data_IF_390631476207
#
_entry.id   IF_390631476207
#
_cell.length_a   1.000
_cell.length_b   1.000
_cell.length_c   1.000
_cell.angle_alpha   90.00
_cell.angle_beta   90.00
_cell.angle_gamma   90.00
#
_symmetry.space_group_name_H-M   'P 1'
#
loop_
_entity.id
_entity.type
_entity.pdbx_description
1 polymer ?
#
# COMPACT_ATOMS: atom_id res chain seq x y z
N UNK A 1 3.49 -0.84 -20.06
CA UNK A 1 4.51 -1.87 -20.11
C UNK A 1 5.04 -1.52 -19.01
N UNK A 2 4.79 -2.32 -18.01
CA UNK A 2 5.44 -2.36 -16.08
C UNK A 2 6.76 -2.98 -16.37
N UNK A 3 7.86 -1.62 -16.13
CA UNK A 3 9.19 -2.38 -16.20
C UNK A 3 9.65 -3.06 -14.64
N UNK A 4 9.28 -3.84 -14.47
CA UNK A 4 9.56 -4.76 -12.92
C UNK A 4 10.91 -5.04 -13.16
N UNK A 5 12.03 -5.34 -13.95
CA UNK A 5 13.09 -5.70 -14.24
C UNK A 5 13.95 -4.70 -12.82
N UNK A 6 13.95 -3.64 -12.96
CA UNK A 6 14.23 -2.56 -12.45
C UNK A 6 14.70 -2.61 -10.72
N UNK A 7 13.16 -3.29 -10.16
CA UNK A 7 12.22 -3.78 -9.20
C UNK A 7 13.21 -4.89 -8.48
N UNK A 8 13.11 -6.01 -9.16
CA UNK A 8 13.81 -7.51 -8.99
C UNK A 8 14.80 -6.67 -8.92
N UNK A 9 16.14 -5.85 -9.42
CA UNK A 9 17.33 -6.17 -9.45
C UNK A 9 17.36 -5.17 -8.19
N UNK A 10 16.45 -3.95 -7.63
CA UNK A 10 16.81 -3.23 -6.79
C UNK A 10 16.19 -4.33 -5.24
N UNK A 11 15.63 -5.59 -5.01
CA UNK A 11 15.20 -6.57 -4.34
C UNK A 11 16.26 -7.18 -3.80
N UNK A 12 16.91 -7.87 -5.21
CA UNK A 12 18.10 -9.00 -5.12
C UNK A 12 19.14 -8.69 -4.66
N UNK A 13 19.54 -7.20 -4.89
CA UNK A 13 20.63 -6.52 -4.16
C UNK A 13 20.83 -6.01 -2.66
N UNK A 14 19.45 -6.76 -1.93
CA UNK A 14 19.25 -7.08 -0.78
C UNK A 14 19.82 -5.50 0.10
N UNK A 15 19.78 -4.77 -0.28
CA UNK A 15 19.95 -2.86 0.23
C UNK A 15 18.69 -2.67 0.71
N UNK A 16 17.32 -2.97 0.33
CA UNK A 16 15.98 -2.78 0.04
C UNK A 16 15.28 -3.25 1.87
N UNK A 17 15.52 -2.95 2.43
CA UNK A 17 14.74 -3.34 3.85
C UNK A 17 12.86 -3.23 3.78
N UNK A 18 12.25 -2.39 3.18
CA UNK A 18 10.89 -2.27 2.42
C UNK A 18 10.61 -1.56 1.64
N UNK A 19 9.24 -2.43 1.11
CA UNK A 19 8.95 -1.52 -0.23
C UNK A 19 7.42 -1.10 -0.16
N UNK A 20 7.54 0.01 -0.31
CA UNK A 20 6.27 0.66 -0.34
C UNK A 20 5.34 1.39 -1.56
N UNK A 21 3.87 0.06 -1.42
CA UNK A 21 3.09 0.66 -2.53
C UNK A 21 2.53 1.61 -2.42
N UNK A 22 2.60 2.44 -3.54
CA UNK A 22 1.34 3.44 -3.37
C UNK A 22 0.81 3.19 -4.89
N UNK A 23 0.05 2.49 -5.12
CA UNK A 23 -0.84 2.28 -6.29
C UNK A 23 -2.20 2.84 -5.90
N UNK A 24 -3.20 3.05 -6.75
CA UNK A 24 -4.38 3.15 -6.74
C UNK A 24 -5.40 2.34 -5.39
N UNK A 25 -6.66 3.03 -5.06
CA UNK A 25 -7.17 2.17 -4.07
C UNK A 25 -8.76 1.31 -4.77
N UNK A 26 -7.97 1.06 -5.85
CA UNK A 26 -9.38 0.59 -6.77
C UNK A 26 -8.73 -1.28 -6.88
N UNK A 27 -9.93 -1.86 -7.47
CA UNK A 27 -9.82 -3.33 -7.45
C UNK A 27 -8.06 -3.54 -8.91
N UNK A 28 -8.26 -2.63 -9.73
CA UNK A 28 -7.32 -3.31 -10.43
C UNK A 28 -5.19 -2.69 -9.62
N UNK A 29 -5.52 -1.30 -8.77
CA UNK A 29 -4.67 -0.88 -7.51
C UNK A 29 -4.46 -2.74 -6.77
N UNK A 30 -5.10 -3.29 -6.15
CA UNK A 30 -4.92 -3.97 -5.23
C UNK A 30 -4.88 -5.30 -6.21
N UNK A 31 -5.30 -5.81 -7.34
CA UNK A 31 -4.55 -6.91 -7.87
C UNK A 31 -3.06 -6.64 -8.14
N UNK A 32 -2.86 -5.46 -8.72
CA UNK A 32 -1.41 -4.97 -8.63
C UNK A 32 -0.59 -5.35 -7.57
N UNK A 33 -0.78 -4.76 -6.52
CA UNK A 33 -0.45 -4.77 -5.02
C UNK A 33 0.09 -6.29 -4.92
N UNK A 34 -1.51 -7.36 -4.63
CA UNK A 34 -1.24 -8.25 -4.61
C UNK A 34 -0.20 -9.26 -5.70
N UNK A 35 0.03 -9.33 -6.84
CA UNK A 35 0.48 -9.52 -7.74
C UNK A 35 2.21 -8.98 -7.58
N UNK A 36 2.40 -7.71 -7.34
CA UNK A 36 3.96 -7.41 -6.86
C UNK A 36 4.17 -8.14 -5.59
N UNK A 37 3.40 -8.13 -4.73
CA UNK A 37 3.74 -8.97 -3.12
C UNK A 37 4.28 -10.72 -3.56
N UNK A 38 3.07 -11.21 -4.65
CA UNK A 38 3.71 -13.09 -4.50
C UNK A 38 4.52 -13.16 -5.49
N UNK A 39 4.40 -12.00 -6.82
CA UNK A 39 5.43 -12.58 -7.77
C UNK A 39 6.51 -12.10 -7.93
N UNK A 40 6.45 -10.58 -7.38
CA UNK A 40 8.14 -10.12 -7.87
C UNK A 40 8.80 -9.85 -6.43
N UNK A 41 8.61 -9.65 -5.11
CA UNK A 41 8.90 -9.69 -3.70
C UNK A 41 8.99 -10.98 -3.42
N UNK A 42 8.20 -11.78 -3.08
CA UNK A 42 8.27 -13.32 -3.05
C UNK A 42 8.23 -13.65 -1.33
N UNK A 43 9.13 -14.50 -1.08
CA UNK A 43 9.63 -14.85 -0.18
C UNK A 43 10.95 -14.05 0.58
N UNK A 44 11.52 -12.86 -0.64
CA UNK A 44 12.19 -11.95 0.33
C UNK A 44 11.96 -11.55 1.65
N UNK A 45 12.99 -11.31 2.43
CA UNK A 45 12.74 -10.93 3.74
C UNK A 45 12.81 -9.47 3.61
N UNK A 46 11.47 -8.83 3.30
CA UNK A 46 11.34 -7.53 2.92
C UNK A 46 10.16 -7.04 3.25
N UNK A 47 9.91 -5.70 4.15
CA UNK A 47 8.86 -5.64 4.38
C UNK A 47 8.01 -5.04 3.53
N UNK A 48 6.90 -5.63 3.10
CA UNK A 48 6.04 -5.26 1.86
C UNK A 48 4.75 -3.72 2.97
N UNK A 49 4.43 -2.56 2.63
CA UNK A 49 3.75 -2.43 2.88
C UNK A 49 3.01 -1.39 1.78
N UNK A 50 1.73 -0.53 1.95
CA UNK A 50 1.02 0.01 1.22
C UNK A 50 0.54 1.51 2.04
N UNK A 51 0.41 2.69 1.15
CA UNK A 51 0.53 3.65 1.63
C UNK A 51 -1.28 3.93 2.22
N UNK A 52 -1.39 4.53 3.25
CA UNK A 52 -2.65 4.73 4.17
C UNK A 52 -3.73 5.60 2.74
N UNK A 53 -5.06 4.82 2.94
CA UNK A 53 -6.44 4.91 2.33
C UNK A 53 -7.29 5.62 3.18
N UNK A 54 -7.81 6.65 3.00
CA UNK A 54 -9.17 7.26 3.95
C UNK A 54 -9.48 8.50 4.11
N UNK A 55 -9.37 9.46 4.65
CA UNK A 55 -10.16 10.64 5.28
C UNK A 55 -8.74 11.75 4.28
N UNK A 56 -9.23 13.17 3.68
CA UNK A 56 -7.65 13.54 4.06
C UNK A 56 -7.81 14.21 5.52
N UNK A 57 -6.43 15.00 5.75
CA UNK A 57 -6.26 15.33 7.20
C UNK A 57 -6.98 16.73 6.63
N UNK A 58 -7.91 17.52 7.83
CA UNK A 58 -8.77 18.67 8.04
C UNK A 58 -10.14 18.53 6.85
N UNK A 59 -10.33 17.26 6.43
CA UNK A 59 -11.67 17.06 5.40
C UNK A 59 -12.78 16.80 6.49
N UNK A 60 -13.62 17.35 6.19
CA UNK A 60 -15.16 16.41 7.06
C UNK A 60 -15.55 15.24 6.66
N UNK A 61 -15.91 14.32 7.52
CA UNK A 61 -16.29 12.99 7.42
C UNK A 61 -17.77 13.01 6.98
N UNK A 62 -18.58 14.12 6.80
CA UNK A 62 -20.17 13.97 6.10
C UNK A 62 -19.71 14.21 4.90
N UNK A 63 -18.32 15.21 3.59
CA UNK A 63 -18.49 14.92 2.46
C UNK A 63 -17.73 13.87 2.15
N UNK A 64 -17.36 12.99 3.05
CA UNK A 64 -16.70 11.54 2.17
C UNK A 64 -17.45 11.22 1.48
N UNK A 65 -17.21 10.19 -0.02
CA UNK A 65 -18.61 9.56 -0.36
C UNK A 65 -17.69 7.90 0.43
N UNK A 66 -18.76 6.92 0.35
CA UNK A 66 -18.85 5.62 1.19
C UNK A 66 -16.91 4.50 0.62
N UNK A 67 -16.70 4.68 -0.28
CA UNK A 67 -15.36 4.21 -0.43
C UNK A 67 -13.84 4.44 0.77
N UNK A 68 -14.17 6.29 0.67
CA UNK A 68 -12.85 6.59 1.76
C UNK A 68 -13.35 6.22 2.88
N UNK A 69 -14.50 6.42 3.63
CA UNK A 69 -14.87 6.12 4.40
C UNK A 69 -14.43 5.03 5.15
N UNK A 70 -15.40 3.94 4.47
CA UNK A 70 -15.21 2.56 4.23
C UNK A 70 -13.21 1.90 4.73
N UNK A 71 -12.10 2.81 3.94
CA UNK A 71 -10.63 2.50 3.99
C UNK A 71 -10.50 3.11 5.06
N UNK A 72 -10.81 4.51 5.40
CA UNK A 72 -10.50 4.79 6.72
C UNK A 72 -11.22 4.15 8.24
N UNK A 73 -11.88 3.94 7.72
CA UNK A 73 -12.89 2.66 9.29
C UNK A 73 -12.27 1.63 9.31
N UNK A 74 -11.50 0.67 8.30
CA UNK A 74 -10.63 -0.40 7.91
C UNK A 74 -8.82 -0.20 8.09
N UNK A 75 -8.66 0.85 7.85
CA UNK A 75 -7.23 1.70 8.04
C UNK A 75 -7.06 2.52 9.16
N UNK A 76 -7.88 2.29 10.65
CA UNK A 76 -8.26 2.81 11.82
C UNK A 76 -7.19 2.05 12.70
N UNK A 77 -6.80 3.07 13.00
CA UNK A 77 -5.76 2.45 14.41
C UNK A 77 -5.69 2.90 15.78
N UNK A 78 -5.67 1.81 17.21
CA UNK A 78 -5.88 2.23 18.41
C UNK A 78 -5.42 3.65 18.90
N UNK A 79 -5.68 4.41 19.36
CA UNK A 79 -5.70 5.27 20.21
C UNK A 79 -4.33 5.34 20.89
N UNK A 80 -3.01 5.80 20.20
CA UNK A 80 -1.54 6.23 21.19
C UNK A 80 -1.65 7.26 22.26
N UNK A 81 -2.29 6.72 23.10
CA UNK A 81 -2.18 7.97 24.08
C UNK A 81 -0.80 7.36 24.75
N UNK A 82 0.20 8.07 24.52
CA UNK A 82 1.42 8.03 24.63
C UNK A 82 1.79 8.33 26.77
#
# INVERSE_FOLDING_TARGET
RLNLDSLKGKIESGRVSEVILALGNDMEGEATCHYLKEVVIGDHPIKVSRIGFGLPSGGNVTFADEVTLRSALEGRTDLDTG
#
